data_IF_902195980116
#
_entry.id   IF_902195980116
#
_cell.length_a   1.000
_cell.length_b   1.000
_cell.length_c   1.000
_cell.angle_alpha   90.00
_cell.angle_beta   90.00
_cell.angle_gamma   90.00
#
_symmetry.space_group_name_H-M   'P 1'
#
loop_
_entity.id
_entity.type
_entity.pdbx_description
1 polymer ?
#
# COMPACT_ATOMS: atom_id res chain seq x y z
N UNK A 1 -60.99 21.24 -29.43
CA UNK A 1 -61.41 20.01 -30.15
C UNK A 1 -60.68 19.14 -29.38
N UNK A 2 -62.14 18.59 -28.59
CA UNK A 2 -61.77 16.86 -28.39
C UNK A 2 -60.32 16.02 -28.14
N UNK A 3 -60.88 15.51 -26.70
CA UNK A 3 -61.28 14.82 -26.18
C UNK A 3 -60.75 13.21 -26.18
N UNK A 4 -60.24 12.28 -25.56
CA UNK A 4 -61.14 11.33 -24.67
C UNK A 4 -59.76 10.87 -24.33
N UNK A 5 -60.56 10.61 -22.85
CA UNK A 5 -60.15 9.51 -21.51
C UNK A 5 -60.45 8.14 -21.84
N UNK A 6 -60.03 7.21 -21.81
CA UNK A 6 -60.41 6.00 -21.19
C UNK A 6 -59.42 5.11 -20.03
N UNK A 7 -60.35 5.32 -19.11
CA UNK A 7 -59.71 4.27 -17.66
C UNK A 7 -60.51 2.71 -18.05
N UNK A 8 -60.13 1.86 -18.04
CA UNK A 8 -60.42 0.25 -17.37
C UNK A 8 -59.84 -0.19 -16.68
N UNK A 9 -59.82 -0.33 -15.33
CA UNK A 9 -60.73 -1.72 -14.66
C UNK A 9 -59.60 -2.88 -14.63
N UNK A 10 -59.51 -3.31 -13.37
CA UNK A 10 -59.42 -4.29 -12.37
C UNK A 10 -60.12 -5.69 -13.06
N UNK A 11 -60.04 -6.85 -12.77
CA UNK A 11 -60.36 -7.48 -12.36
C UNK A 11 -59.47 -8.92 -11.85
N UNK A 12 -59.97 -9.18 -10.75
CA UNK A 12 -59.77 -10.00 -9.78
C UNK A 12 -60.14 -11.46 -9.95
N UNK A 13 -59.40 -12.56 -10.12
CA UNK A 13 -60.47 -13.84 -10.47
C UNK A 13 -59.28 -14.91 -9.58
N UNK A 14 -60.62 -15.31 -8.15
CA UNK A 14 -60.25 -16.45 -7.77
C UNK A 14 -60.89 -17.81 -8.69
N UNK A 15 -59.46 -18.73 -8.21
CA UNK A 15 -60.16 -20.10 -8.27
C UNK A 15 -59.57 -21.14 -6.97
N UNK A 16 -60.46 -22.11 -6.97
CA UNK A 16 -60.90 -22.81 -5.67
C UNK A 16 -59.71 -24.29 -5.70
N UNK A 17 -59.52 -24.59 -4.49
CA UNK A 17 -58.81 -25.87 -4.01
C UNK A 17 -59.51 -27.24 -4.79
N UNK A 18 -58.63 -27.99 -5.47
CA UNK A 18 -59.04 -29.39 -5.27
C UNK A 18 -57.70 -30.21 -5.10
N UNK A 19 -58.75 -31.08 -4.11
CA UNK A 19 -58.09 -31.89 -3.50
C UNK A 19 -57.46 -32.94 -3.84
N UNK A 20 -56.42 -33.86 -4.45
CA UNK A 20 -56.62 -35.18 -4.84
C UNK A 20 -55.75 -36.15 -4.22
N UNK A 21 -55.94 -37.14 -3.15
CA UNK A 21 -55.44 -38.27 -2.52
C UNK A 21 -54.58 -38.89 -3.35
N UNK A 22 -53.50 -39.03 -3.22
CA UNK A 22 -53.21 -40.92 -3.81
C UNK A 22 -52.55 -40.94 -2.14
N UNK A 23 -52.32 -42.46 -2.46
CA UNK A 23 -51.52 -43.16 -1.36
C UNK A 23 -50.38 -43.15 -1.43
N UNK A 24 -49.76 -43.80 -0.32
CA UNK A 24 -48.78 -44.28 0.24
C UNK A 24 -47.88 -45.42 -0.37
N UNK A 25 -46.91 -45.12 -0.94
CA UNK A 25 -46.01 -46.35 -1.02
C UNK A 25 -44.52 -45.79 -0.12
N UNK A 26 -44.44 -46.28 0.73
CA UNK A 26 -43.00 -46.28 1.32
C UNK A 26 -41.92 -47.07 0.59
N UNK A 27 -41.24 -46.34 0.65
CA UNK A 27 -39.45 -46.43 0.55
C UNK A 27 -38.73 -45.96 1.71
N UNK A 28 -38.23 -46.66 2.80
CA UNK A 28 -37.55 -46.02 3.65
C UNK A 28 -35.41 -45.83 3.29
N UNK A 29 -35.73 -44.77 2.96
CA UNK A 29 -33.87 -44.65 2.91
C UNK A 29 -33.77 -43.58 3.25
N UNK A 30 -32.95 -43.54 4.30
CA UNK A 30 -32.52 -42.07 5.30
C UNK A 30 -31.18 -41.93 4.72
N UNK A 31 -31.10 -41.16 3.50
CA UNK A 31 -29.81 -40.69 3.44
C UNK A 31 -29.76 -39.70 4.77
N UNK A 32 -28.82 -39.64 5.18
CA UNK A 32 -28.29 -38.48 6.22
C UNK A 32 -27.46 -37.67 5.71
N UNK A 33 -28.10 -36.89 5.03
CA UNK A 33 -27.15 -35.36 4.40
C UNK A 33 -26.23 -35.35 5.74
N UNK A 34 -25.11 -35.21 5.48
CA UNK A 34 -24.02 -34.77 6.14
C UNK A 34 -24.12 -33.14 6.24
N UNK A 35 -24.70 -32.99 7.59
CA UNK A 35 -24.75 -31.46 7.59
C UNK A 35 -23.49 -30.81 7.76
N UNK A 36 -22.83 -30.48 6.51
CA UNK A 36 -21.69 -29.62 6.02
C UNK A 36 -21.47 -28.50 7.64
N UNK A 37 -20.72 -28.65 8.80
CA UNK A 37 -20.49 -27.68 9.06
C UNK A 37 -20.01 -26.76 9.08
N UNK A 38 -20.70 -25.24 8.73
CA UNK A 38 -20.01 -23.97 8.64
C UNK A 38 -18.93 -24.02 9.51
N UNK A 39 -17.81 -23.46 8.12
CA UNK A 39 -16.46 -22.98 9.07
C UNK A 39 -16.43 -22.46 10.49
N UNK A 40 -16.52 -22.45 11.72
CA UNK A 40 -16.77 -21.99 12.85
C UNK A 40 -15.80 -20.88 12.84
N UNK A 41 -16.68 -19.41 13.20
CA UNK A 41 -15.89 -18.19 12.92
C UNK A 41 -14.65 -18.09 13.67
N UNK A 42 -13.11 -17.84 13.18
CA UNK A 42 -12.51 -17.59 14.31
C UNK A 42 -12.71 -16.62 15.14
N UNK A 43 -12.47 -17.10 16.87
CA UNK A 43 -12.87 -16.06 17.50
C UNK A 43 -12.57 -14.94 18.07
N UNK A 44 -13.04 -14.12 17.90
CA UNK A 44 -11.95 -12.22 18.20
C UNK A 44 -10.89 -12.50 18.89
N UNK A 45 -9.86 -11.86 18.63
CA UNK A 45 -8.61 -11.88 19.45
C UNK A 45 -9.06 -11.13 20.61
N UNK A 46 -8.32 -11.82 21.64
CA UNK A 46 -8.14 -10.91 23.26
C UNK A 46 -7.51 -9.73 22.85
N UNK A 47 -7.79 -8.61 23.53
CA UNK A 47 -7.39 -7.81 23.76
C UNK A 47 -5.93 -7.48 24.10
N UNK A 48 -5.01 -8.51 25.02
CA UNK A 48 -3.73 -8.76 25.18
C UNK A 48 -3.39 -8.93 23.76
N UNK A 49 -3.98 -10.02 22.49
CA UNK A 49 -3.08 -10.56 21.59
C UNK A 49 -2.86 -9.45 20.54
N UNK A 50 -4.18 -8.08 20.40
CA UNK A 50 -4.68 -7.20 20.32
C UNK A 50 -2.94 -6.05 20.22
N UNK A 51 -2.83 -5.79 21.79
CA UNK A 51 -1.78 -5.27 21.88
C UNK A 51 -0.32 -5.77 22.02
N UNK A 52 0.04 -7.18 22.07
CA UNK A 52 1.26 -8.14 21.18
C UNK A 52 1.40 -8.04 19.58
N UNK A 53 -0.07 -7.52 19.31
CA UNK A 53 -0.07 -7.39 17.56
C UNK A 53 0.55 -5.82 17.13
N UNK A 54 0.21 -4.95 18.02
CA UNK A 54 0.42 -3.70 18.35
C UNK A 54 1.96 -3.34 17.99
N UNK A 55 2.21 -3.90 19.33
CA UNK A 55 3.74 -3.50 19.81
C UNK A 55 5.09 -4.13 18.84
N UNK A 56 4.54 -5.37 18.54
CA UNK A 56 5.10 -6.13 17.06
C UNK A 56 4.96 -5.38 16.22
N UNK A 57 4.32 -4.55 15.81
CA UNK A 57 4.12 -3.72 14.50
C UNK A 57 5.30 -2.38 14.38
N UNK A 58 4.81 -1.53 15.59
CA UNK A 58 5.83 -0.42 15.75
C UNK A 58 7.60 -0.80 15.83
N UNK A 59 7.46 -1.91 16.08
CA UNK A 59 9.03 -2.74 16.02
C UNK A 59 9.70 -2.88 14.54
N UNK A 60 8.72 -3.14 13.34
CA UNK A 60 8.81 -3.81 12.41
C UNK A 60 8.46 -2.86 11.00
N UNK A 61 7.73 -1.70 10.91
CA UNK A 61 7.08 -0.88 10.01
C UNK A 61 7.57 0.21 10.04
N UNK A 62 7.79 1.30 8.91
CA UNK A 62 7.38 2.42 8.98
C UNK A 62 6.41 3.51 8.11
N UNK A 63 5.75 3.81 8.66
CA UNK A 63 4.35 3.95 7.96
C UNK A 63 4.31 5.63 7.00
N UNK A 64 4.14 5.47 6.01
CA UNK A 64 3.75 7.13 5.94
C UNK A 64 2.13 7.49 6.02
N UNK A 65 2.29 8.44 7.10
CA UNK A 65 0.51 8.78 7.56
C UNK A 65 -0.18 8.81 6.88
N UNK A 66 -1.41 8.54 6.40
CA UNK A 66 -2.82 9.21 5.59
C UNK A 66 -2.94 10.87 6.30
N UNK A 67 -3.44 11.63 5.23
CA UNK A 67 -3.62 13.13 5.40
C UNK A 67 -4.53 12.46 6.55
N UNK A 68 -5.24 11.40 6.74
CA UNK A 68 -6.74 11.34 7.92
C UNK A 68 -6.09 10.72 8.75
N UNK A 69 -5.11 10.08 8.82
CA UNK A 69 -4.68 9.66 10.15
C UNK A 69 -4.37 10.77 11.41
N UNK A 70 -4.09 10.48 12.63
CA UNK A 70 -4.18 11.46 13.62
C UNK A 70 -2.75 11.16 13.55
N UNK A 71 -1.51 12.63 13.83
CA UNK A 71 -0.35 13.29 13.59
C UNK A 71 0.37 12.19 14.52
N UNK A 72 1.63 11.54 14.10
CA UNK A 72 2.47 11.54 15.28
C UNK A 72 2.50 12.84 15.65
N UNK A 73 2.99 13.03 17.14
CA UNK A 73 3.83 14.22 17.40
C UNK A 73 5.14 14.23 17.34
N UNK A 74 5.28 15.48 16.35
CA UNK A 74 6.65 16.09 15.76
C UNK A 74 7.72 16.64 17.05
N UNK A 75 9.25 15.50 17.26
CA UNK A 75 9.52 16.37 18.09
C UNK A 75 10.22 17.53 17.76
N UNK A 76 9.54 18.49 17.15
CA UNK A 76 9.94 19.74 16.60
C UNK A 76 11.32 19.64 16.03
N UNK A 77 12.69 20.83 16.22
CA UNK A 77 14.02 20.24 15.45
C UNK A 77 14.70 19.39 15.82
N UNK A 78 14.01 18.19 16.63
CA UNK A 78 15.84 17.62 16.95
C UNK A 78 15.85 16.86 15.28
N UNK A 79 16.98 16.13 15.17
CA UNK A 79 18.05 15.71 14.68
C UNK A 79 17.24 14.53 14.53
N UNK A 80 17.82 13.56 13.51
CA UNK A 80 18.11 12.14 13.81
C UNK A 80 19.22 11.67 13.96
N UNK A 81 19.05 10.53 14.72
CA UNK A 81 20.10 10.09 15.09
C UNK A 81 20.17 8.35 14.97
N UNK A 82 21.45 8.16 14.75
CA UNK A 82 22.35 6.55 14.27
C UNK A 82 21.71 5.84 15.08
N UNK A 83 20.93 4.90 14.88
CA UNK A 83 20.63 3.99 15.94
C UNK A 83 21.54 2.28 15.82
N UNK A 84 22.90 2.57 14.76
CA UNK A 84 23.88 1.30 14.54
C UNK A 84 23.17 0.38 13.66
N UNK A 85 21.90 0.48 12.85
CA UNK A 85 21.51 -0.50 12.12
C UNK A 85 22.34 -0.36 10.66
N UNK A 86 22.15 -1.12 9.48
CA UNK A 86 22.64 -0.70 8.52
C UNK A 86 22.02 0.11 7.56
N UNK A 87 22.42 0.95 6.08
CA UNK A 87 21.91 2.14 5.49
C UNK A 87 22.11 0.81 4.08
N UNK A 88 21.60 1.65 2.96
CA UNK A 88 21.73 1.52 2.05
C UNK A 88 23.10 1.89 1.25
N UNK A 89 24.24 1.92 1.49
CA UNK A 89 25.17 3.14 1.07
C UNK A 89 25.56 2.93 -0.06
N UNK A 90 25.82 1.04 -0.95
CA UNK A 90 25.40 1.34 -2.52
C UNK A 90 24.73 1.98 -2.84
N UNK A 91 24.50 1.93 -4.37
CA UNK A 91 23.48 2.11 -5.28
C UNK A 91 22.14 1.49 -4.54
N UNK A 92 21.20 1.66 -4.26
CA UNK A 92 19.63 0.87 -4.33
C UNK A 92 19.53 0.39 -5.69
N UNK A 93 19.06 -0.72 -5.74
CA UNK A 93 18.17 -1.48 -6.89
C UNK A 93 17.02 -1.92 -6.72
N UNK A 94 15.88 -1.68 -7.16
CA UNK A 94 14.66 -0.90 -6.86
C UNK A 94 14.45 -1.75 -7.98
N UNK A 95 13.08 -2.98 -7.72
CA UNK A 95 12.05 -3.22 -8.30
C UNK A 95 10.78 -3.25 -8.00
N UNK A 96 9.98 -3.14 -9.25
CA UNK A 96 8.76 -2.42 -8.71
C UNK A 96 7.67 -3.90 -9.27
N UNK A 97 6.35 -4.16 -8.63
CA UNK A 97 5.91 -5.07 -8.51
C UNK A 97 4.33 -4.40 -9.00
N UNK A 98 4.10 -4.87 -10.14
CA UNK A 98 2.57 -4.20 -10.37
C UNK A 98 1.87 -5.55 -9.86
N UNK A 99 0.46 -5.47 -8.88
CA UNK A 99 -0.16 -6.66 -8.90
C UNK A 99 -1.65 -6.14 -9.26
N UNK A 100 -1.75 -6.62 -10.05
CA UNK A 100 -3.01 -5.54 -10.98
C UNK A 100 -4.25 -6.53 -11.83
N UNK A 101 -4.57 -7.42 -11.11
CA UNK A 101 -5.70 -8.46 -11.63
C UNK A 101 -6.92 -7.69 -12.01
N UNK A 102 -7.64 -7.75 -12.61
CA UNK A 102 -8.54 -7.63 -13.31
C UNK A 102 -9.73 -6.81 -12.62
N UNK A 103 -9.96 -8.17 -11.11
CA UNK A 103 -11.06 -7.64 -10.74
C UNK A 103 -10.63 -8.16 -8.90
N UNK A 104 -11.26 -7.55 -7.92
CA UNK A 104 -10.76 -7.84 -6.61
C UNK A 104 -11.38 -9.22 -6.54
N UNK A 105 -11.36 -9.56 -5.00
CA UNK A 105 -11.78 -10.80 -4.50
C UNK A 105 -13.14 -11.39 -4.55
N UNK A 106 -13.76 -10.21 -4.18
CA UNK A 106 -15.20 -10.12 -4.74
C UNK A 106 -16.01 -9.91 -5.80
N UNK A 107 -15.24 -10.09 -6.98
CA UNK A 107 -15.57 -9.75 -8.32
C UNK A 107 -16.02 -8.54 -8.82
N UNK A 108 -15.59 -7.22 -8.20
CA UNK A 108 -15.60 -5.74 -8.47
C UNK A 108 -14.49 -5.61 -9.08
N UNK A 109 -14.74 -4.99 -10.44
CA UNK A 109 -13.71 -4.96 -11.41
C UNK A 109 -12.31 -3.28 -10.42
N UNK A 110 -11.31 -3.62 -10.27
CA UNK A 110 -10.27 -3.09 -10.21
C UNK A 110 -9.59 -2.22 -11.72
N UNK A 111 -8.91 -0.97 -11.08
CA UNK A 111 -8.54 -0.24 -12.16
C UNK A 111 -7.12 0.18 -11.99
N UNK A 112 -6.52 0.44 -12.54
CA UNK A 112 -5.29 1.68 -12.68
C UNK A 112 -5.12 2.35 -13.67
N UNK A 113 -4.58 3.62 -13.64
CA UNK A 113 -4.81 5.29 -14.82
C UNK A 113 -4.02 4.62 -15.99
N UNK A 114 -3.95 4.82 -17.26
CA UNK A 114 -3.26 4.62 -18.04
C UNK A 114 -1.94 4.28 -18.21
N UNK A 115 -1.27 5.89 -17.30
CA UNK A 115 0.11 6.39 -17.49
C UNK A 115 0.75 5.62 -16.18
N UNK A 116 -0.15 4.67 -15.57
CA UNK A 116 0.51 4.90 -13.88
C UNK A 116 1.83 4.02 -14.15
N UNK A 117 1.53 2.68 -14.49
CA UNK A 117 3.39 1.81 -14.63
C UNK A 117 4.15 2.48 -15.50
N UNK A 118 4.23 3.27 -16.43
CA UNK A 118 5.47 3.83 -16.76
C UNK A 118 5.76 4.95 -16.30
N UNK A 119 4.65 5.67 -15.67
CA UNK A 119 5.05 7.23 -14.93
C UNK A 119 5.90 6.44 -13.79
N UNK A 120 5.12 5.43 -13.01
CA UNK A 120 6.17 5.05 -11.75
C UNK A 120 7.40 4.28 -12.11
N UNK A 121 7.79 3.62 -13.67
CA UNK A 121 8.87 3.35 -13.61
C UNK A 121 9.78 4.17 -14.37
N UNK A 122 9.70 5.24 -14.85
CA UNK A 122 10.38 6.57 -15.37
C UNK A 122 10.70 7.52 -13.71
N UNK A 123 10.07 7.70 -12.72
CA UNK A 123 10.33 7.89 -11.45
C UNK A 123 11.98 7.34 -10.75
N UNK A 124 11.46 5.73 -11.02
CA UNK A 124 13.04 4.96 -10.45
C UNK A 124 13.95 5.07 -11.41
N UNK A 125 13.44 5.24 -12.44
CA UNK A 125 14.43 5.49 -13.63
C UNK A 125 15.54 7.10 -13.47
N UNK A 126 14.77 7.99 -13.00
CA UNK A 126 15.40 9.86 -12.70
C UNK A 126 15.98 9.75 -11.49
N UNK A 127 15.29 8.80 -10.22
CA UNK A 127 15.92 10.03 -9.21
C UNK A 127 17.25 9.54 -8.53
N UNK A 128 17.78 8.77 -9.19
CA UNK A 128 19.16 8.26 -8.77
C UNK A 128 20.23 9.52 -9.48
N UNK A 129 21.02 10.12 -8.69
CA UNK A 129 21.86 11.30 -9.00
C UNK A 129 21.13 12.85 -8.68
N UNK A 130 19.91 12.74 -8.40
CA UNK A 130 18.63 13.64 -8.28
C UNK A 130 19.04 14.43 -6.84
N UNK A 131 18.83 15.79 -6.77
CA UNK A 131 19.45 16.29 -5.55
C UNK A 131 18.58 16.21 -4.00
N UNK A 132 17.26 15.42 -4.20
CA UNK A 132 16.51 14.61 -3.03
C UNK A 132 17.31 13.24 -2.98
N UNK A 133 17.87 12.16 -3.73
CA UNK A 133 18.51 11.30 -3.54
C UNK A 133 19.85 12.27 -2.87
N UNK A 134 20.12 13.30 -3.35
CA UNK A 134 21.30 13.27 -2.65
C UNK A 134 21.56 14.07 -1.16
N UNK A 135 20.37 14.36 -0.50
CA UNK A 135 20.23 14.52 0.64
C UNK A 135 20.43 13.23 1.73
N UNK A 136 19.96 12.40 1.31
CA UNK A 136 20.36 10.59 1.61
C UNK A 136 21.70 10.30 2.08
N UNK A 137 23.02 10.99 1.14
CA UNK A 137 24.37 10.83 1.56
C UNK A 137 24.97 11.53 2.81
N UNK A 138 24.27 12.42 3.51
CA UNK A 138 24.71 12.94 4.67
C UNK A 138 24.42 11.94 5.95
N UNK A 139 23.83 10.96 5.90
CA UNK A 139 23.82 9.50 6.40
C UNK A 139 24.39 8.64 6.06
N UNK A 140 24.47 7.52 6.85
CA UNK A 140 26.02 6.85 7.16
C UNK A 140 25.35 5.40 8.17
N UNK A 141 25.96 4.24 7.92
CA UNK A 141 26.71 3.02 8.60
C UNK A 141 27.67 3.12 9.31
N UNK A 142 28.00 1.98 9.86
CA UNK A 142 29.42 1.67 10.87
C UNK A 142 30.44 1.61 9.49
N UNK A 143 30.16 1.24 7.90
CA UNK A 143 30.24 1.15 7.12
C UNK A 143 31.25 2.19 6.12
N UNK A 144 30.18 3.43 6.15
CA UNK A 144 30.34 4.26 5.49
C UNK A 144 29.03 5.01 4.99
N UNK A 145 29.01 6.07 4.29
CA UNK A 145 27.94 6.56 3.88
C UNK A 145 27.25 6.27 2.63
N UNK A 146 25.74 6.85 2.49
CA UNK A 146 25.22 6.54 1.54
C UNK A 146 25.45 7.01 0.00
N UNK A 147 25.57 6.51 -0.93
CA UNK A 147 25.99 7.36 -2.03
C UNK A 147 24.92 7.88 -2.53
N UNK A 148 25.25 8.86 -3.41
CA UNK A 148 23.62 9.64 -4.47
C UNK A 148 23.55 8.80 -5.51
N UNK A 149 23.22 6.92 -5.58
CA UNK A 149 22.74 6.93 -6.65
C UNK A 149 22.03 5.33 -6.64
N UNK A 150 21.18 5.40 -7.35
CA UNK A 150 19.60 4.66 -7.28
C UNK A 150 19.40 3.96 -8.80
N UNK A 151 19.27 2.86 -8.83
CA UNK A 151 19.19 1.82 -10.48
C UNK A 151 17.93 1.68 -10.12
N UNK A 152 17.02 1.34 -11.14
CA UNK A 152 15.59 0.83 -11.52
C UNK A 152 16.48 -0.83 -12.14
N UNK A 153 16.20 -1.59 -11.04
CA UNK A 153 16.49 -3.51 -11.22
C UNK A 153 15.26 -3.53 -11.87
N UNK A 154 13.96 -3.52 -12.51
CA UNK A 154 12.95 -4.36 -13.08
C UNK A 154 11.73 -4.06 -13.01
N UNK A 155 10.67 -4.30 -13.48
CA UNK A 155 9.23 -4.15 -13.49
C UNK A 155 8.84 -5.83 -13.51
N UNK A 156 7.83 -6.20 -12.92
CA UNK A 156 7.25 -7.30 -13.36
C UNK A 156 4.99 -6.83 -12.61
N UNK A 157 4.76 -7.52 -14.00
CA UNK A 157 2.74 -7.09 -13.95
C UNK A 157 2.41 -8.41 -13.52
N UNK A 158 1.98 -8.58 -12.84
CA UNK A 158 1.10 -9.99 -12.23
C UNK A 158 -0.36 -9.56 -12.11
N UNK A 159 -0.66 -10.31 -13.34
CA UNK A 159 -2.57 -10.30 -13.60
C UNK A 159 -3.49 -11.41 -13.01
N UNK A 160 -3.24 -11.98 -12.12
CA UNK A 160 -3.04 -13.33 -10.98
C UNK A 160 -4.32 -12.18 -10.19
N UNK A 161 -4.99 -13.24 -9.67
CA UNK A 161 -6.53 -12.66 -8.46
C UNK A 161 -5.50 -12.47 -7.17
N UNK A 162 -6.02 -11.19 -6.66
CA UNK A 162 -5.63 -11.35 -5.20
C UNK A 162 -6.49 -12.79 -4.28
N UNK A 163 -5.31 -12.90 -3.33
CA UNK A 163 -6.31 -14.06 -2.49
C UNK A 163 -7.69 -13.42 -1.73
N UNK A 164 -7.98 -14.37 -1.20
CA UNK A 164 -9.18 -14.48 -0.74
C UNK A 164 -8.66 -13.57 1.06
N UNK A 165 -9.38 -12.25 1.40
CA UNK A 165 -9.29 -11.39 2.22
C UNK A 165 -9.22 -12.41 3.50
N UNK A 166 -7.94 -12.17 4.20
CA UNK A 166 -8.31 -13.05 5.59
C UNK A 166 -9.31 -12.57 6.22
N UNK A 167 -9.89 -13.31 7.13
CA UNK A 167 -11.00 -12.90 8.22
C UNK A 167 -10.54 -11.35 9.11
N UNK A 168 -9.64 -11.35 9.33
CA UNK A 168 -8.68 -10.52 10.69
C UNK A 168 -8.17 -9.13 9.49
N UNK A 169 -8.43 -9.27 8.16
CA UNK A 169 -8.51 -8.33 7.51
C UNK A 169 -9.44 -7.11 7.44
N UNK A 170 -9.74 -6.25 8.17
CA UNK A 170 -10.70 -5.08 8.17
C UNK A 170 -10.28 -3.55 7.63
N UNK A 171 -9.86 -3.55 6.37
CA UNK A 171 -9.66 -2.25 5.91
C UNK A 171 -11.10 -1.18 5.89
N UNK A 172 -11.26 -0.45 6.68
CA UNK A 172 -12.59 0.13 6.80
C UNK A 172 -13.10 1.13 5.31
N UNK A 173 -11.70 1.15 4.67
CA UNK A 173 -11.60 2.39 3.34
C UNK A 173 -11.45 1.65 2.25
N UNK A 174 -11.36 -0.31 2.56
CA UNK A 174 -11.68 -0.73 1.11
C UNK A 174 -11.93 -1.96 0.99
N UNK A 175 -13.62 -2.01 1.20
CA UNK A 175 -14.34 -2.71 1.83
C UNK A 175 -14.04 -4.02 0.47
N UNK A 176 -14.43 -4.01 -0.32
CA UNK A 176 -14.52 -5.34 -1.34
C UNK A 176 -12.96 -6.46 -1.63
N UNK A 177 -11.75 -5.70 -0.64
CA UNK A 177 -10.26 -5.69 -1.23
C UNK A 177 -9.30 -5.86 0.13
N UNK A 178 -8.71 -6.86 0.81
CA UNK A 178 -8.06 -6.44 1.85
C UNK A 178 -7.17 -7.73 1.79
N UNK A 179 -5.91 -7.00 2.21
CA UNK A 179 -4.55 -7.44 1.77
C UNK A 179 -3.43 -7.44 3.27
N UNK A 180 -3.17 -8.67 3.97
CA UNK A 180 -2.64 -8.58 5.03
C UNK A 180 -1.35 -8.37 4.45
N UNK A 181 -0.57 -7.82 5.89
CA UNK A 181 1.38 -7.83 5.06
C UNK A 181 2.18 -9.40 4.76
N UNK A 182 1.81 -10.01 5.61
CA UNK A 182 2.02 -11.29 4.81
C UNK A 182 1.63 -11.78 3.52
N UNK A 183 0.27 -11.25 2.67
CA UNK A 183 0.53 -11.70 1.55
C UNK A 183 0.78 -10.85 0.78
N UNK A 184 1.41 -9.44 0.80
CA UNK A 184 2.57 -8.78 0.60
C UNK A 184 3.50 -9.20 0.14
N UNK A 185 3.97 -9.91 1.87
CA UNK A 185 5.77 -10.60 1.33
C UNK A 185 5.61 -11.85 0.70
N UNK A 186 4.38 -12.52 0.67
CA UNK A 186 4.05 -13.79 -0.31
C UNK A 186 4.38 -12.87 -1.97
N UNK A 187 3.75 -12.23 -2.26
CA UNK A 187 3.66 -11.73 -3.30
C UNK A 187 5.38 -10.81 -3.91
N UNK A 188 6.15 -10.66 -3.02
CA UNK A 188 7.17 -10.17 -3.41
C UNK A 188 7.94 -11.51 -3.39
N UNK A 189 8.23 -12.48 -2.51
CA UNK A 189 8.41 -13.92 -2.84
C UNK A 189 8.25 -14.12 -4.23
N UNK A 190 6.81 -14.52 -4.91
CA UNK A 190 6.85 -15.04 -6.06
C UNK A 190 7.41 -14.19 -7.44
N UNK A 191 7.32 -13.04 -6.65
CA UNK A 191 8.08 -12.17 -7.81
C UNK A 191 9.59 -12.15 -8.27
N UNK A 192 10.55 -12.01 -6.98
CA UNK A 192 11.63 -12.67 -7.22
C UNK A 192 12.15 -14.42 -7.62
N UNK A 193 11.03 -14.94 -7.49
CA UNK A 193 11.15 -16.38 -8.04
C UNK A 193 10.94 -16.12 -9.87
N UNK A 194 10.31 -15.60 -9.57
CA UNK A 194 8.98 -15.14 -11.50
C UNK A 194 10.42 -14.36 -12.24
N UNK A 195 10.93 -13.86 -11.60
CA UNK A 195 12.09 -13.11 -12.45
C UNK A 195 13.48 -13.36 -12.01
N UNK A 196 13.73 -14.13 -11.05
CA UNK A 196 15.58 -14.47 -10.76
C UNK A 196 16.11 -13.35 -10.03
N UNK A 197 15.13 -12.65 -9.33
CA UNK A 197 15.70 -11.12 -8.37
C UNK A 197 16.15 -11.57 -7.41
N UNK A 198 17.07 -11.60 -6.23
CA UNK A 198 17.44 -11.52 -5.15
C UNK A 198 17.17 -10.40 -4.02
N UNK A 199 17.30 -10.87 -2.89
CA UNK A 199 17.08 -9.77 -1.66
C UNK A 199 18.77 -9.38 -1.35
N UNK A 200 18.50 -8.68 -0.36
CA UNK A 200 19.84 -7.89 0.14
C UNK A 200 19.78 -6.43 0.75
N UNK A 201 20.42 -5.83 1.30
CA UNK A 201 20.56 -4.63 1.87
C UNK A 201 20.08 -3.58 0.97
N UNK A 202 20.72 -3.69 0.08
CA UNK A 202 20.42 -2.59 -1.10
C UNK A 202 19.65 -3.03 -2.36
N UNK A 203 18.87 -4.20 -2.08
CA UNK A 203 17.46 -4.67 -2.72
C UNK A 203 16.11 -4.30 -1.99
N UNK A 204 15.68 -3.40 -3.14
CA UNK A 204 14.08 -3.08 -2.97
C UNK A 204 12.53 -3.22 -3.13
N UNK A 205 12.40 -3.85 -3.23
CA UNK A 205 11.04 -4.45 -3.72
C UNK A 205 9.54 -3.62 -3.24
N UNK A 206 8.96 -2.99 -4.60
CA UNK A 206 7.60 -2.12 -4.51
C UNK A 206 6.70 -2.95 -4.81
N UNK A 207 5.30 -3.11 -3.98
CA UNK A 207 3.90 -3.68 -4.28
C UNK A 207 3.06 -3.03 -4.68
N UNK A 208 2.73 -2.58 -5.82
CA UNK A 208 1.12 -1.53 -5.86
C UNK A 208 0.48 -2.63 -6.60
N UNK A 209 -0.81 -2.15 -5.64
CA UNK A 209 -2.08 -2.55 -5.84
C UNK A 209 -3.16 -1.93 -6.49
N UNK A 210 -4.18 -2.33 -7.04
CA UNK A 210 -5.17 -1.87 -8.17
C UNK A 210 -6.21 -0.71 -7.25
N UNK A 211 -6.70 -0.14 -8.00
CA UNK A 211 -7.88 0.55 -7.20
C UNK A 211 -8.80 -0.28 -6.54
N UNK A 212 -9.13 0.10 -5.10
CA UNK A 212 -9.80 -0.70 -3.82
C UNK A 212 -9.56 -1.93 -3.32
N UNK A 213 -8.01 -2.09 -3.84
CA UNK A 213 -7.76 -2.96 -2.86
C UNK A 213 -6.35 -2.22 -1.63
N UNK A 214 -7.27 -2.68 -0.52
CA UNK A 214 -7.05 -2.20 1.09
C UNK A 214 -5.59 -3.35 1.18
N UNK A 215 -5.11 -2.40 2.82
CA UNK A 215 -4.45 -3.36 3.46
C UNK A 215 -4.02 -3.01 4.77
N UNK A 216 -3.71 -4.00 5.52
CA UNK A 216 -3.64 -4.10 6.95
C UNK A 216 -2.42 -4.98 7.66
N UNK A 217 -1.76 -4.19 8.46
CA UNK A 217 -0.33 -4.60 8.80
C UNK A 217 -1.09 -5.62 10.05
N UNK A 218 -2.30 -5.26 11.24
CA UNK A 218 -2.43 -5.76 12.04
C UNK A 218 -3.62 -6.50 11.98
N UNK A 219 -4.08 -7.82 12.74
CA UNK A 219 -5.15 -8.24 12.57
C UNK A 219 -6.00 -7.50 13.15
N UNK A 220 -7.75 -7.55 12.60
CA UNK A 220 -8.66 -7.57 13.49
C UNK A 220 -8.67 -5.82 13.83
N UNK A 221 -7.85 -5.05 13.57
CA UNK A 221 -7.57 -3.72 13.80
C UNK A 221 -7.35 -2.83 12.91
N UNK A 222 -8.68 -2.13 12.26
CA UNK A 222 -9.58 -1.74 11.16
C UNK A 222 -8.56 0.10 10.82
N UNK A 223 -7.71 0.13 12.63
CA UNK A 223 -6.87 1.65 12.99
C UNK A 223 -5.61 1.29 12.27
N UNK A 224 -5.07 0.43 11.66
CA UNK A 224 -4.10 -0.32 11.43
C UNK A 224 -3.92 -0.29 9.44
N UNK A 225 -4.93 0.11 8.92
CA UNK A 225 -4.92 -0.08 7.64
C UNK A 225 -4.84 0.62 6.87
N UNK A 226 -4.65 0.19 5.20
CA UNK A 226 -4.46 1.53 4.36
C UNK A 226 -5.66 3.04 4.16
N UNK A 227 -5.18 4.29 3.68
CA UNK A 227 -5.98 5.05 3.53
C UNK A 227 -6.79 5.79 5.20
N UNK A 228 -6.53 5.06 6.05
CA UNK A 228 -7.39 5.23 7.59
C UNK A 228 -5.65 5.56 8.56
N UNK A 229 -4.84 4.62 8.35
CA UNK A 229 -3.52 5.00 9.00
C UNK A 229 -2.68 5.19 7.98
N UNK A 230 -2.50 4.81 7.41
CA UNK A 230 -0.78 4.78 6.03
C UNK A 230 -1.56 5.01 4.44
N UNK A 231 -0.67 5.57 3.67
CA UNK A 231 -0.85 5.50 2.38
C UNK A 231 0.26 4.39 2.14
N UNK A 232 1.14 4.12 2.41
CA UNK A 232 2.21 3.20 2.35
C UNK A 232 3.32 3.00 3.42
N UNK A 233 3.92 1.70 3.71
CA UNK A 233 5.11 1.41 4.63
C UNK A 233 5.71 0.89 3.86
N UNK A 234 7.44 0.58 4.48
CA UNK A 234 8.20 0.12 4.05
C UNK A 234 8.55 -0.96 5.52
N UNK A 235 9.54 -2.16 4.75
CA UNK A 235 9.23 -2.91 6.60
C UNK A 235 10.66 -4.17 5.53
N UNK A 236 11.22 -5.03 6.10
CA UNK A 236 11.74 -6.34 5.77
C UNK A 236 11.11 -7.54 6.35
N UNK A 237 11.76 -8.55 5.95
CA UNK A 237 11.63 -9.92 6.31
C UNK A 237 12.94 -10.63 5.73
N UNK A 238 12.68 -11.60 6.38
CA UNK A 238 14.15 -12.48 6.09
C UNK A 238 13.27 -13.98 5.47
N UNK A 239 14.29 -14.48 4.65
CA UNK A 239 14.01 -15.39 3.69
C UNK A 239 15.29 -16.22 3.89
N UNK A 240 15.63 -17.67 4.17
CA UNK A 240 16.79 -18.05 4.70
C UNK A 240 17.67 -17.42 5.61
N UNK A 241 18.99 -16.84 4.18
CA UNK A 241 20.05 -16.03 4.65
C UNK A 241 19.90 -15.14 4.14
N UNK A 242 18.57 -14.25 3.50
CA UNK A 242 18.38 -13.50 2.77
C UNK A 242 17.23 -12.40 3.89
N UNK A 243 17.78 -11.41 4.27
CA UNK A 243 17.05 -9.75 4.39
C UNK A 243 16.58 -9.02 2.60
N UNK A 244 15.25 -9.37 2.71
CA UNK A 244 14.32 -8.84 1.72
C UNK A 244 13.49 -7.45 2.04
N UNK A 245 14.38 -6.58 1.60
CA UNK A 245 13.29 -5.02 1.93
C UNK A 245 12.30 -4.74 1.06
N UNK A 246 11.31 -4.52 1.61
CA UNK A 246 9.73 -3.79 1.09
C UNK A 246 8.67 -2.77 0.88
N UNK A 247 8.26 -2.36 0.18
CA UNK A 247 7.32 -1.39 0.44
C UNK A 247 5.77 -1.51 0.11
N UNK A 248 4.99 -1.69 0.56
CA UNK A 248 3.53 -1.94 0.10
C UNK A 248 2.96 -0.56 0.14
N UNK A 249 2.65 -0.55 -1.09
CA UNK A 249 1.84 0.91 -2.00
C UNK A 249 0.66 0.69 -2.49
N UNK A 250 -0.08 0.40 -2.09
CA UNK A 250 -1.53 0.71 -1.67
C UNK A 250 -2.10 1.54 -3.25
N UNK A 251 -3.18 1.72 -4.13
CA UNK A 251 -3.08 2.68 -4.96
C UNK A 251 -3.78 3.75 -4.17
N UNK A 252 -2.78 4.98 -4.77
CA UNK A 252 -3.44 6.99 -3.88
C UNK A 252 -4.43 6.70 -3.87
N UNK A 253 -5.69 6.85 -2.94
CA UNK A 253 -7.00 7.32 -3.09
C UNK A 253 -7.04 7.97 -1.42
N UNK A 254 -8.24 8.72 -1.42
CA UNK A 254 -8.48 9.34 -0.13
C UNK A 254 -7.52 9.63 0.90
N UNK A 255 -7.50 10.60 1.23
CA UNK A 255 -5.98 10.79 2.09
C UNK A 255 -4.74 10.74 1.66
N UNK A 256 -4.46 10.03 0.85
CA UNK A 256 -3.16 9.91 -0.10
C UNK A 256 -2.61 10.40 -1.25
N UNK A 257 -3.94 11.51 -1.58
CA UNK A 257 -3.73 12.14 -3.00
C UNK A 257 -2.78 13.30 -2.84
N UNK A 258 -1.90 13.96 -3.77
CA UNK A 258 -1.20 15.12 -4.28
C UNK A 258 -2.61 16.16 -4.40
N UNK A 259 -2.24 16.98 -4.45
CA UNK A 259 -3.23 18.12 -5.01
C UNK A 259 -2.56 18.83 -6.54
N UNK A 260 -2.12 18.52 -7.17
CA UNK A 260 -1.64 18.83 -8.18
C UNK A 260 -0.77 17.84 -9.15
N UNK A 261 -1.10 17.73 -10.48
CA UNK A 261 -0.67 16.60 -10.96
C UNK A 261 0.18 17.56 -12.56
N UNK A 262 1.72 17.20 -12.26
CA UNK A 262 2.80 17.61 -13.66
C UNK A 262 2.57 16.58 -15.02
N UNK A 263 2.04 15.34 -14.88
CA UNK A 263 1.86 14.31 -15.29
C UNK A 263 0.77 13.88 -16.14
N UNK A 264 -0.34 14.75 -15.55
CA UNK A 264 -1.67 14.90 -16.11
C UNK A 264 -2.04 13.83 -15.58
N UNK A 265 -1.67 12.89 -14.54
CA UNK A 265 -2.26 11.51 -13.99
C UNK A 265 -2.20 11.96 -12.37
N UNK A 266 -3.35 12.35 -12.06
CA UNK A 266 -3.24 12.38 -10.72
C UNK A 266 -2.94 11.18 -9.44
N UNK A 267 -3.22 9.80 -10.43
CA UNK A 267 -3.13 9.00 -9.31
C UNK A 267 -1.91 8.11 -9.33
N UNK A 268 -1.35 8.16 -10.46
CA UNK A 268 0.44 8.15 -10.37
C UNK A 268 1.30 9.42 -9.93
N UNK A 269 0.84 10.29 -10.01
CA UNK A 269 1.65 11.58 -9.33
C UNK A 269 1.48 11.85 -7.75
N UNK A 270 0.38 11.07 -7.62
CA UNK A 270 -0.21 10.67 -6.12
C UNK A 270 1.26 9.51 -5.64
N UNK A 271 0.84 8.44 -5.84
CA UNK A 271 1.36 7.34 -5.63
C UNK A 271 3.31 7.54 -5.52
N UNK A 272 3.61 8.70 -6.59
CA UNK A 272 4.98 8.62 -6.91
C UNK A 272 5.66 9.13 -5.75
N UNK A 273 4.44 10.30 -5.84
CA UNK A 273 5.00 11.33 -4.09
C UNK A 273 4.95 10.04 -2.52
N UNK A 274 3.93 9.18 -2.56
CA UNK A 274 4.04 8.24 -1.69
C UNK A 274 5.51 7.29 -1.46
N UNK A 275 5.46 6.97 -2.90
CA UNK A 275 6.98 6.06 -3.52
C UNK A 275 8.43 6.95 -3.00
N UNK A 276 8.57 8.20 -3.45
CA UNK A 276 9.54 8.60 -2.71
C UNK A 276 9.75 8.88 -1.87
N UNK A 277 8.88 9.26 -0.57
CA UNK A 277 9.01 9.17 0.83
C UNK A 277 9.44 7.27 1.50
N UNK A 278 9.02 6.43 0.77
CA UNK A 278 9.12 5.18 1.33
C UNK A 278 10.88 4.98 0.72
N UNK A 279 10.64 5.32 -0.15
CA UNK A 279 12.09 4.76 -1.10
C UNK A 279 13.46 5.82 -0.10
N UNK A 280 12.88 6.89 0.02
CA UNK A 280 14.22 7.69 1.01
C UNK A 280 14.49 6.77 2.20
N UNK A 281 13.06 6.55 3.03
CA UNK A 281 13.05 6.27 4.41
C UNK A 281 14.41 4.76 4.23
N UNK A 282 13.20 4.07 3.36
CA UNK A 282 13.98 2.43 2.96
C UNK A 282 15.33 2.83 2.65
N UNK A 283 16.02 3.35 2.36
CA UNK A 283 17.58 3.86 1.69
C UNK A 283 18.22 4.41 3.45
N UNK A 284 17.98 5.46 4.32
CA UNK A 284 18.56 5.39 5.21
C UNK A 284 18.08 4.73 6.60
N UNK A 285 16.87 3.95 6.39
CA UNK A 285 16.53 3.16 7.67
C UNK A 285 15.98 1.66 7.12
N UNK A 286 16.14 1.18 6.40
CA UNK A 286 15.49 -0.17 5.13
C UNK A 286 15.29 -1.41 6.56
N UNK A 287 16.28 -1.23 7.32
CA UNK A 287 15.91 -2.57 8.24
C UNK A 287 14.98 -1.75 9.93
N UNK A 288 15.31 -0.80 9.59
CA UNK A 288 14.05 0.05 11.13
C UNK A 288 14.90 -0.25 12.05
N UNK A 289 16.74 0.08 12.44
CA UNK A 289 17.35 0.42 12.80
C UNK A 289 17.86 1.32 12.98
N UNK A 290 18.77 1.97 11.96
CA UNK A 290 19.41 3.22 11.39
C UNK A 290 18.84 4.34 11.96
N UNK A 291 18.08 4.89 11.37
CA UNK A 291 18.47 6.57 11.48
C UNK A 291 16.85 7.25 11.99
N UNK A 292 16.84 7.20 12.80
CA UNK A 292 15.47 8.09 12.97
C UNK A 292 15.74 9.07 14.35
N UNK A 293 14.87 9.86 14.68
CA UNK A 293 14.69 10.96 15.73
C UNK A 293 13.75 10.10 17.45
N UNK A 294 14.08 10.80 18.43
CA UNK A 294 13.83 10.53 19.37
C UNK A 294 12.08 10.26 19.28
N UNK A 295 11.43 10.64 18.48
CA UNK A 295 9.80 9.81 18.09
C UNK A 295 9.72 9.43 17.59
N UNK A 296 10.75 8.70 16.60
CA UNK A 296 10.71 7.52 16.11
C UNK A 296 10.37 7.64 14.65
N UNK A 297 10.51 8.81 14.35
CA UNK A 297 10.12 9.86 13.22
C UNK A 297 11.29 9.31 12.41
N UNK A 298 11.12 9.02 10.94
CA UNK A 298 12.17 9.34 9.64
C UNK A 298 12.06 10.40 8.85
N UNK A 299 12.89 10.03 7.89
CA UNK A 299 13.58 11.52 6.94
C UNK A 299 12.54 11.90 6.42
N UNK A 300 11.25 10.93 5.92
CA UNK A 300 9.90 11.50 5.32
C UNK A 300 9.19 12.16 6.16
N UNK A 301 8.94 11.09 7.44
CA UNK A 301 8.21 11.09 8.74
C UNK A 301 7.98 13.03 8.90
N UNK A 302 9.36 13.15 9.45
CA UNK A 302 9.27 15.14 9.83
C UNK A 302 8.99 15.70 8.54
N UNK A 303 8.63 15.62 7.29
CA UNK A 303 8.58 16.49 6.25
C UNK A 303 7.07 15.72 5.59
N UNK A 304 6.44 15.09 6.08
CA UNK A 304 5.00 14.27 5.55
C UNK A 304 4.85 15.49 5.18
N UNK A 305 4.14 15.24 3.59
CA UNK A 305 3.15 16.04 3.21
C UNK A 305 3.50 17.35 3.16
N UNK A 306 4.54 17.75 3.12
CA UNK A 306 5.14 19.08 3.00
C UNK A 306 6.23 19.30 1.41
N UNK A 307 5.59 20.11 0.22
CA UNK A 307 5.97 20.07 -0.62
C UNK A 307 6.64 21.19 -1.36
N UNK A 308 7.06 22.02 -0.35
CA UNK A 308 7.57 23.18 -0.15
C UNK A 308 6.99 23.77 -1.29
N UNK A 309 7.58 24.69 -2.12
CA UNK A 309 7.33 25.74 -3.24
C UNK A 309 6.75 24.28 -4.40
N UNK A 310 5.71 25.04 -5.05
CA UNK A 310 5.72 24.49 -6.44
C UNK A 310 5.59 25.66 -7.50
N UNK A 311 6.89 25.59 -8.08
CA UNK A 311 7.16 26.62 -8.52
C UNK A 311 7.64 26.41 -10.28
N UNK A 312 7.69 24.66 -10.68
CA UNK A 312 8.06 24.57 -11.41
C UNK A 312 6.14 23.97 -12.74
N UNK A 313 6.74 23.43 -14.06
CA UNK A 313 5.49 22.89 -14.51
C UNK A 313 4.52 24.12 -14.47
N UNK A 314 4.23 25.70 -14.74
CA UNK A 314 3.45 26.27 -14.15
C UNK A 314 2.71 26.32 -12.88
N UNK A 315 3.54 26.27 -11.72
CA UNK A 315 3.34 25.77 -10.29
C UNK A 315 2.70 24.25 -10.39
N UNK A 316 2.99 23.46 -10.76
CA UNK A 316 2.31 21.94 -11.06
C UNK A 316 3.65 20.97 -10.06
N UNK A 317 4.71 21.32 -10.11
CA UNK A 317 6.01 20.42 -9.61
C UNK A 317 6.74 21.10 -8.73
N UNK A 318 7.70 20.66 -7.92
CA UNK A 318 8.27 20.64 -7.54
C UNK A 318 10.03 20.47 -7.72
N UNK A 319 9.96 19.44 -8.59
CA UNK A 319 11.02 19.18 -8.76
C UNK A 319 11.32 18.61 -10.51
N UNK A 320 12.57 18.27 -10.91
CA UNK A 320 12.52 18.28 -12.17
C UNK A 320 13.76 17.68 -12.50
N UNK A 321 13.60 16.14 -12.97
CA UNK A 321 15.07 15.13 -13.21
C UNK A 321 14.55 14.85 -14.24
N UNK A 322 15.83 14.42 -15.15
CA UNK A 322 16.28 13.94 -16.58
C UNK A 322 15.49 14.78 -17.87
N UNK A 323 14.79 16.14 -17.31
CA UNK A 323 13.75 16.76 -18.16
C UNK A 323 12.06 16.17 -18.21
N UNK A 324 11.81 15.08 -16.74
CA UNK A 324 10.29 15.02 -16.13
C UNK A 324 10.42 15.74 -14.94
N UNK A 325 8.80 16.15 -15.36
CA UNK A 325 8.84 16.53 -13.92
C UNK A 325 7.82 16.19 -12.70
N UNK A 326 7.81 16.21 -11.27
CA UNK A 326 7.79 15.80 -10.17
C UNK A 326 6.98 16.77 -9.36
N UNK A 327 5.96 15.93 -8.89
CA UNK A 327 5.80 16.07 -7.29
C UNK A 327 5.93 15.42 -6.34
N UNK A 328 6.93 16.10 -5.25
CA UNK A 328 7.46 14.99 -4.06
C UNK A 328 7.75 15.55 -2.93
N UNK A 329 7.02 14.99 -1.34
CA UNK A 329 7.19 15.60 -0.83
C UNK A 329 9.32 15.78 -0.32
N UNK A 330 9.37 16.86 0.50
CA UNK A 330 10.41 17.09 1.04
C UNK A 330 10.62 16.23 2.18
N UNK A 331 12.29 15.83 2.47
CA UNK A 331 12.87 15.09 2.96
C UNK A 331 13.69 16.05 3.76
N UNK A 332 13.48 15.22 5.29
CA UNK A 332 14.85 16.06 6.61
C UNK A 332 16.24 15.91 6.12
N UNK A 333 16.85 17.15 6.54
CA UNK A 333 18.11 17.10 6.11
C UNK A 333 18.66 17.59 7.81
N UNK A 334 19.87 16.86 8.52
CA UNK A 334 20.06 16.90 9.56
C UNK A 334 20.87 18.15 9.31
N UNK A 335 21.85 17.97 8.44
CA UNK A 335 22.66 19.38 7.70
C UNK A 335 22.43 20.34 7.55
N UNK A 336 20.82 20.78 7.27
CA UNK A 336 20.39 21.94 7.36
C UNK A 336 19.00 21.51 8.58
N UNK A 337 18.71 20.86 9.76
CA UNK A 337 17.95 20.74 10.30
C UNK A 337 16.57 21.35 9.96
N UNK A 338 16.22 21.05 8.50
CA UNK A 338 15.05 21.32 8.04
C UNK A 338 14.62 20.76 6.89
N UNK A 339 13.29 21.07 6.38
CA UNK A 339 13.16 20.53 5.29
C UNK A 339 13.61 20.61 4.47
N UNK A 340 14.25 19.72 3.18
CA UNK A 340 14.38 19.84 1.89
C UNK A 340 13.90 19.57 0.70
N UNK A 341 14.72 19.97 -0.59
CA UNK A 341 14.09 18.76 -1.78
C UNK A 341 15.28 18.62 -2.78
#
# INVERSE_FOLDING_TARGET
MHSHKKQSKLLVTLFALLCVSILAVGCSQSDTIGQTQLPKLPTPPTQAQVNDAKNKISQHFHLFLSQNATPRKSSGSSLMTYHQGPTMRAASVDYVIFWEPSQLSDGTATHVSTTYNSLVKRYFQDIGGSSLYQNNSQYYDKNGHIVNSSTFGGAWVDTSAYPFPQPQCLDPAALHGCLMDSQIQDEVTKAMHANGWTGGLNHLFYVYTSSGEGSCMASFDPTQCAYTAYCAYHSFYNKGNQTILYANMPYADSGCNVKSSPNNDIDADSVISVTSHEHMEAVTDGHIDAWYDASGNEIGDKCAWNFGSLSLDGGKANEQWNGHYYIVQQEWSNSKAGCVL
#
